data_IF_750295810057
#
_entry.id   IF_750295810057
#
_cell.length_a   1.000
_cell.length_b   1.000
_cell.length_c   1.000
_cell.angle_alpha   90.00
_cell.angle_beta   90.00
_cell.angle_gamma   90.00
#
_symmetry.space_group_name_H-M   'P 1'
#
loop_
_entity.id
_entity.type
_entity.pdbx_description
1 polymer ?
#
# COMPACT_ATOMS: atom_id res chain seq x y z
N UNK A 1 15.77 -17.34 18.01
CA UNK A 1 17.61 -16.46 17.54
C UNK A 1 17.84 -16.59 16.32
N UNK A 2 17.84 -17.84 15.77
CA UNK A 2 18.11 -18.40 14.56
C UNK A 2 17.11 -17.57 12.97
N UNK A 3 15.60 -17.36 13.76
CA UNK A 3 14.76 -16.56 13.13
C UNK A 3 15.31 -14.94 12.17
N UNK A 4 16.35 -14.47 13.31
CA UNK A 4 16.71 -12.83 13.33
C UNK A 4 18.02 -13.25 11.92
N UNK A 5 18.70 -13.74 12.61
CA UNK A 5 20.10 -14.15 11.70
C UNK A 5 19.61 -14.33 10.13
N UNK A 6 18.36 -15.14 9.63
CA UNK A 6 18.23 -15.45 8.24
C UNK A 6 17.54 -14.34 7.42
N UNK A 7 16.75 -13.33 8.09
CA UNK A 7 16.28 -12.60 7.77
C UNK A 7 17.21 -11.40 7.50
N UNK A 8 18.00 -11.29 8.40
CA UNK A 8 19.14 -10.24 8.89
C UNK A 8 19.71 -10.61 7.00
N UNK A 9 20.27 -11.44 7.47
CA UNK A 9 21.18 -12.13 5.81
C UNK A 9 20.42 -11.52 4.50
N UNK A 10 19.02 -12.13 4.61
CA UNK A 10 18.30 -11.41 3.51
C UNK A 10 18.26 -9.85 2.87
N UNK A 11 18.19 -9.56 4.47
CA UNK A 11 18.08 -8.10 4.11
C UNK A 11 19.49 -7.66 3.51
N UNK A 12 20.42 -7.86 4.05
CA UNK A 12 22.20 -7.72 3.43
C UNK A 12 22.46 -8.12 2.13
N UNK A 13 21.64 -9.03 1.37
CA UNK A 13 21.50 -9.74 0.16
C UNK A 13 20.68 -8.63 -0.44
N UNK A 14 19.63 -8.29 -0.57
CA UNK A 14 18.75 -7.23 -1.21
C UNK A 14 19.23 -5.83 -1.04
N UNK A 15 19.84 -5.41 0.00
CA UNK A 15 21.32 -4.11 -0.18
C UNK A 15 22.21 -4.47 -0.85
N UNK A 16 23.08 -5.57 -1.22
CA UNK A 16 23.97 -5.80 -1.75
C UNK A 16 23.68 -5.76 -3.44
N UNK A 17 22.21 -6.24 -3.80
CA UNK A 17 21.44 -6.81 -5.03
C UNK A 17 21.30 -4.63 -5.25
N UNK A 18 20.34 -3.99 -4.16
CA UNK A 18 20.25 -2.74 -4.79
C UNK A 18 21.36 -1.97 -4.84
N UNK A 19 22.24 -1.49 -4.37
CA UNK A 19 23.93 -1.39 -4.95
C UNK A 19 24.05 -1.47 -6.27
N UNK A 20 24.46 -2.57 -6.23
CA UNK A 20 24.92 -3.41 -7.87
C UNK A 20 23.65 -2.80 -8.93
N UNK A 21 22.79 -3.29 -8.55
CA UNK A 21 21.74 -2.00 -9.87
C UNK A 21 21.77 -0.73 -9.68
N UNK A 22 22.09 0.16 -8.62
CA UNK A 22 22.12 1.16 -8.66
C UNK A 22 23.53 1.99 -9.94
N UNK A 23 24.27 1.38 -9.69
CA UNK A 23 26.13 1.75 -10.18
C UNK A 23 25.92 0.57 -11.67
N UNK A 24 24.99 -0.37 -12.14
CA UNK A 24 25.40 -0.78 -13.19
C UNK A 24 23.54 -0.78 -13.97
N UNK A 25 23.16 0.46 -14.89
CA UNK A 25 21.92 0.33 -16.08
C UNK A 25 21.55 -0.65 -16.58
N UNK A 26 22.72 -1.73 -16.88
CA UNK A 26 22.32 -3.05 -17.69
C UNK A 26 21.60 -3.98 -16.72
N UNK A 27 22.37 -4.11 -15.56
CA UNK A 27 21.42 -5.25 -14.89
C UNK A 27 20.25 -4.34 -14.24
N UNK A 28 19.79 -3.54 -14.12
CA UNK A 28 18.51 -3.21 -14.37
C UNK A 28 17.12 -3.47 -15.22
N UNK A 29 17.87 -2.90 -16.24
CA UNK A 29 17.25 -3.25 -18.05
C UNK A 29 17.22 -4.66 -18.19
N UNK A 30 18.02 -5.67 -17.56
CA UNK A 30 18.18 -7.37 -17.54
C UNK A 30 16.83 -7.80 -16.81
N UNK A 31 17.00 -7.30 -15.18
CA UNK A 31 15.79 -7.25 -14.42
C UNK A 31 14.50 -7.23 -14.84
N UNK A 32 14.68 -5.74 -15.32
CA UNK A 32 12.97 -5.59 -15.40
C UNK A 32 12.56 -6.44 -17.14
N UNK A 33 13.54 -6.57 -17.55
CA UNK A 33 12.84 -7.75 -19.13
C UNK A 33 12.86 -9.05 -18.67
N UNK A 34 13.52 -9.86 -17.38
CA UNK A 34 12.98 -10.64 -16.73
C UNK A 34 11.65 -10.68 -15.85
N UNK A 35 11.30 -9.77 -15.96
CA UNK A 35 10.09 -9.36 -14.91
C UNK A 35 9.23 -9.75 -16.08
N UNK A 36 9.16 -8.90 -16.85
CA UNK A 36 8.19 -8.76 -18.23
C UNK A 36 8.27 -10.38 -19.07
N UNK A 37 9.26 -11.00 -18.79
CA UNK A 37 9.12 -12.36 -19.53
C UNK A 37 8.48 -13.62 -19.45
N UNK A 38 8.30 -13.31 -17.51
CA UNK A 38 7.60 -14.32 -16.68
C UNK A 38 5.84 -14.30 -17.20
N UNK A 39 5.60 -14.97 -17.94
CA UNK A 39 3.75 -14.96 -18.10
C UNK A 39 2.98 -15.68 -17.31
N UNK A 40 3.63 -16.68 -16.32
CA UNK A 40 2.40 -17.27 -15.88
C UNK A 40 2.37 -16.95 -14.74
N UNK A 41 1.16 -16.68 -13.58
CA UNK A 41 1.15 -16.48 -12.40
C UNK A 41 1.77 -17.41 -11.35
N UNK A 42 1.84 -18.55 -11.70
CA UNK A 42 2.64 -19.39 -11.10
C UNK A 42 4.52 -19.24 -10.82
N UNK A 43 4.33 -18.62 -11.67
CA UNK A 43 6.22 -18.96 -11.62
C UNK A 43 6.78 -17.21 -11.02
N UNK A 44 6.19 -16.55 -10.42
CA UNK A 44 6.14 -15.39 -9.97
C UNK A 44 6.46 -15.81 -8.53
N UNK A 45 7.26 -15.03 -7.73
CA UNK A 45 8.11 -15.62 -6.94
C UNK A 45 8.03 -14.04 -5.60
N UNK A 46 8.41 -14.45 -4.72
CA UNK A 46 8.55 -13.38 -3.87
C UNK A 46 9.37 -12.56 -3.81
N UNK A 47 10.33 -12.79 -4.43
CA UNK A 47 11.76 -11.98 -5.14
C UNK A 47 11.19 -10.99 -5.69
N UNK A 48 9.92 -11.29 -6.87
CA UNK A 48 9.86 -10.46 -7.93
C UNK A 48 9.25 -9.10 -7.35
N UNK A 49 8.62 -9.32 -5.91
CA UNK A 49 7.93 -7.74 -5.20
C UNK A 49 8.99 -7.33 -4.97
N UNK A 50 10.00 -7.96 -4.45
CA UNK A 50 11.25 -6.93 -3.72
C UNK A 50 11.81 -6.56 -5.00
N UNK A 51 12.11 -7.43 -6.28
CA UNK A 51 12.68 -6.74 -7.31
C UNK A 51 12.00 -5.62 -7.90
N UNK A 52 10.80 -5.31 -7.99
CA UNK A 52 9.91 -4.23 -8.32
C UNK A 52 10.00 -3.22 -7.05
N UNK A 53 10.31 -3.26 -5.92
CA UNK A 53 10.86 -2.47 -4.95
C UNK A 53 11.61 -1.60 -5.18
N UNK A 54 13.32 -2.68 -5.30
CA UNK A 54 14.58 -1.82 -6.29
C UNK A 54 14.35 -1.60 -6.84
N UNK A 55 14.18 -1.88 -8.20
CA UNK A 55 13.74 -1.29 -9.19
C UNK A 55 13.11 0.01 -9.55
N UNK A 56 12.50 0.47 -8.35
CA UNK A 56 11.57 1.16 -8.11
C UNK A 56 12.28 2.47 -7.45
N UNK A 57 12.89 2.01 -6.44
CA UNK A 57 14.19 2.93 -6.02
C UNK A 57 14.87 3.55 -6.72
N UNK A 58 15.24 3.29 -8.09
CA UNK A 58 16.32 3.74 -9.23
C UNK A 58 15.49 4.96 -9.37
N UNK A 59 15.49 5.93 -9.54
CA UNK A 59 14.44 6.92 -10.03
C UNK A 59 14.20 6.74 -11.57
N UNK A 60 15.23 6.19 -12.59
CA UNK A 60 15.35 6.48 -14.04
C UNK A 60 14.30 4.93 -14.14
N UNK A 61 13.93 4.39 -13.13
CA UNK A 61 13.51 3.25 -13.56
C UNK A 61 11.86 3.07 -13.34
N UNK A 62 10.98 4.35 -12.78
CA UNK A 62 10.20 4.20 -11.88
C UNK A 62 8.64 4.08 -12.86
N UNK A 63 8.52 5.02 -13.76
CA UNK A 63 7.75 4.67 -14.90
C UNK A 63 7.99 3.25 -15.76
N UNK A 64 8.82 3.29 -16.37
CA UNK A 64 9.08 1.60 -16.58
C UNK A 64 8.42 0.76 -15.42
N UNK A 65 8.74 0.61 -14.68
CA UNK A 65 8.41 -0.49 -13.48
C UNK A 65 6.52 -0.30 -13.24
N UNK A 66 6.01 1.06 -13.19
CA UNK A 66 4.61 1.53 -13.16
C UNK A 66 3.64 1.28 -14.17
N UNK A 67 4.55 0.94 -15.51
CA UNK A 67 4.06 0.18 -16.46
C UNK A 67 3.98 -1.64 -16.37
N UNK A 68 5.08 -1.83 -16.37
CA UNK A 68 4.99 -3.26 -15.79
C UNK A 68 4.20 -3.55 -15.11
N UNK A 69 4.00 -3.13 -13.54
CA UNK A 69 3.14 -3.56 -12.65
C UNK A 69 1.86 -3.40 -13.21
N UNK A 70 1.18 -2.50 -13.55
CA UNK A 70 -0.10 -2.62 -13.90
C UNK A 70 -0.53 -3.18 -15.26
N UNK A 71 0.31 -3.89 -15.92
CA UNK A 71 -0.03 -4.93 -16.93
C UNK A 71 0.65 -6.27 -16.35
N UNK A 72 0.90 -6.17 -16.02
CA UNK A 72 1.14 -7.97 -14.81
C UNK A 72 -0.07 -8.40 -14.22
N UNK A 73 -0.39 -7.12 -13.35
CA UNK A 73 -1.54 -7.18 -12.05
C UNK A 73 -2.98 -7.36 -13.29
N UNK A 74 -3.21 -6.99 -14.31
CA UNK A 74 -3.92 -6.90 -15.76
C UNK A 74 -3.92 -8.07 -16.09
N UNK A 75 -2.43 -8.86 -16.33
CA UNK A 75 -2.99 -10.14 -17.07
C UNK A 75 -3.09 -11.51 -15.99
N UNK A 76 -3.26 -10.90 -14.52
CA UNK A 76 -3.49 -12.23 -13.71
C UNK A 76 -1.84 -12.97 -12.75
N UNK A 77 -1.07 -12.18 -13.46
CA UNK A 77 0.19 -12.55 -13.50
C UNK A 77 0.82 -12.58 -11.81
N UNK A 78 0.87 -10.95 -11.58
CA UNK A 78 1.15 -10.28 -10.25
C UNK A 78 -0.27 -10.29 -9.42
N UNK A 79 -0.38 -11.42 -8.99
CA UNK A 79 -1.19 -12.07 -7.71
C UNK A 79 -1.63 -12.01 -6.24
N UNK A 80 -2.70 -11.44 -5.43
CA UNK A 80 -2.57 -11.09 -3.99
C UNK A 80 -2.10 -12.47 -3.29
N UNK A 81 -1.74 -13.59 -4.02
CA UNK A 81 -1.10 -14.67 -2.89
C UNK A 81 0.54 -14.64 -2.85
N UNK A 82 0.94 -13.65 -3.59
CA UNK A 82 2.50 -13.53 -4.11
C UNK A 82 2.71 -12.51 -3.25
N UNK A 83 1.73 -10.84 -3.20
CA UNK A 83 1.34 -9.89 -2.40
C UNK A 83 1.52 -10.52 -0.63
N UNK A 84 0.70 -11.16 -0.60
CA UNK A 84 0.25 -11.58 0.64
C UNK A 84 1.27 -12.37 1.60
N UNK A 85 1.78 -13.82 0.51
CA UNK A 85 2.81 -14.21 0.96
C UNK A 85 4.40 -13.47 1.59
N UNK A 86 4.84 -12.27 0.55
CA UNK A 86 5.76 -11.48 0.53
C UNK A 86 5.56 -10.52 2.02
N UNK A 87 4.27 -10.26 2.57
CA UNK A 87 3.97 -9.41 3.53
C UNK A 87 4.25 -10.54 4.99
N UNK A 88 3.66 -11.67 4.90
CA UNK A 88 3.74 -12.56 5.65
C UNK A 88 4.89 -13.21 6.29
N UNK A 89 6.11 -13.74 5.02
CA UNK A 89 6.69 -14.54 5.29
C UNK A 89 8.39 -13.23 5.34
N UNK A 90 8.08 -12.25 4.66
CA UNK A 90 9.03 -10.66 4.71
C UNK A 90 8.78 -9.42 5.30
N UNK A 91 7.71 -9.38 6.25
CA UNK A 91 7.28 -8.01 6.62
C UNK A 91 8.36 -7.19 7.23
N UNK A 92 9.55 -7.78 7.99
CA UNK A 92 10.46 -6.70 8.19
C UNK A 92 11.04 -6.58 7.52
N UNK A 93 11.57 -7.32 6.29
CA UNK A 93 12.56 -6.78 5.81
C UNK A 93 11.83 -5.88 4.67
N UNK A 94 10.35 -6.07 4.13
CA UNK A 94 9.83 -5.15 2.98
C UNK A 94 9.39 -4.09 4.30
N UNK A 95 9.72 -3.71 5.15
CA UNK A 95 9.73 -2.53 5.92
C UNK A 95 10.50 -1.46 5.47
N UNK A 96 11.54 -1.66 5.06
CA UNK A 96 12.48 -1.43 4.77
C UNK A 96 12.36 -0.38 3.11
N UNK A 97 11.65 -0.96 2.62
CA UNK A 97 10.68 -0.31 1.46
C UNK A 97 9.40 0.37 1.31
N UNK A 98 9.17 0.45 2.45
CA UNK A 98 7.90 0.99 2.60
C UNK A 98 7.97 1.98 1.90
N UNK A 99 8.61 3.20 1.80
CA UNK A 99 8.19 4.53 1.13
C UNK A 99 7.85 4.11 -0.59
N UNK A 100 8.71 3.10 -0.50
CA UNK A 100 8.87 3.11 -2.01
C UNK A 100 7.08 1.59 -2.66
N UNK A 101 7.12 1.38 -1.52
CA UNK A 101 5.60 0.40 -1.59
C UNK A 101 4.34 1.67 -1.78
N UNK A 102 4.69 2.57 -0.83
CA UNK A 102 3.40 3.28 -0.59
C UNK A 102 3.05 4.46 -2.27
N UNK A 103 4.12 4.84 -2.16
CA UNK A 103 4.61 5.64 -4.00
C UNK A 103 3.99 4.67 -4.88
N UNK A 104 4.06 3.11 -5.12
CA UNK A 104 3.76 2.59 -6.23
C UNK A 104 2.29 2.21 -5.78
N UNK A 105 1.90 2.14 -4.50
CA UNK A 105 0.78 1.66 -4.32
C UNK A 105 -0.46 3.12 -4.51
N UNK A 106 0.23 4.30 -4.08
CA UNK A 106 -0.65 5.65 -4.83
C UNK A 106 -1.01 5.63 -6.25
N UNK A 107 0.22 5.54 -7.21
CA UNK A 107 -0.41 5.23 -8.57
C UNK A 107 -0.62 4.34 -9.46
N UNK A 108 -0.99 3.23 -8.03
CA UNK A 108 -1.42 2.15 -8.58
C UNK A 108 -3.15 2.32 -8.45
N UNK A 109 -3.51 3.36 -6.96
CA UNK A 109 -4.95 3.16 -6.64
C UNK A 109 -5.55 4.25 -7.62
N UNK A 110 -4.70 5.29 -8.11
CA UNK A 110 -5.32 6.08 -8.87
C UNK A 110 -5.56 5.91 -10.58
N UNK A 111 -5.27 4.18 -10.84
CA UNK A 111 -5.58 3.81 -12.08
C UNK A 111 -7.00 3.94 -12.28
N UNK A 112 -7.31 3.93 -13.49
CA UNK A 112 -9.21 3.89 -14.01
C UNK A 112 -9.15 2.32 -13.89
N UNK A 113 -8.29 1.07 -13.66
CA UNK A 113 -8.71 -0.03 -13.70
C UNK A 113 -8.69 -0.26 -12.68
N UNK A 114 -10.35 -1.20 -12.63
CA UNK A 114 -10.91 -1.58 -11.26
C UNK A 114 -9.63 -2.85 -10.62
N UNK A 115 -9.14 -3.84 -11.61
CA UNK A 115 -8.11 -4.55 -11.42
C UNK A 115 -6.82 -4.34 -10.51
N UNK A 116 -6.28 -3.01 -11.22
CA UNK A 116 -5.25 -2.07 -10.74
C UNK A 116 -5.57 -1.70 -9.58
N UNK A 117 -6.55 -0.88 -9.14
CA UNK A 117 -6.97 0.29 -7.86
C UNK A 117 -7.16 -0.79 -6.92
N UNK A 118 -7.57 -1.64 -6.95
CA UNK A 118 -8.08 -3.36 -6.52
C UNK A 118 -6.78 -3.68 -5.65
N UNK A 119 -6.13 -4.02 -6.51
CA UNK A 119 -4.74 -4.98 -6.15
C UNK A 119 -4.23 -3.32 -5.14
N UNK A 120 -3.98 -2.66 -5.52
CA UNK A 120 -3.42 -1.20 -4.85
C UNK A 120 -4.29 -1.29 -3.67
N UNK A 121 -5.73 -1.03 -3.25
CA UNK A 121 -6.31 -1.47 -2.09
C UNK A 121 -5.58 -2.63 -0.92
N UNK A 122 -5.62 -4.04 -1.78
CA UNK A 122 -4.70 -5.00 -0.88
C UNK A 122 -3.29 -4.31 -0.25
N UNK A 123 -2.56 -4.12 -1.08
CA UNK A 123 -1.01 -3.48 -0.45
C UNK A 123 -1.32 -2.18 0.50
N UNK A 124 -2.18 -1.41 0.81
CA UNK A 124 -2.45 -0.28 2.09
C UNK A 124 -3.28 -0.96 3.26
N UNK A 125 -4.29 -2.72 2.57
CA UNK A 125 -4.64 -3.27 3.45
C UNK A 125 -3.28 -3.98 4.51
N UNK A 126 -2.42 -4.59 3.46
CA UNK A 126 -1.53 -5.25 4.20
C UNK A 126 -0.57 -4.43 5.12
N UNK A 127 0.04 -3.51 4.31
CA UNK A 127 1.26 -2.61 5.02
C UNK A 127 0.63 -2.16 6.35
N UNK A 128 -0.90 -1.53 6.48
CA UNK A 128 -1.80 -1.53 7.57
C UNK A 128 -1.49 -2.38 8.79
N UNK A 129 -2.02 -3.69 8.41
CA UNK A 129 -1.87 -4.72 8.89
C UNK A 129 -0.63 -4.99 9.82
N UNK A 130 0.83 -5.24 8.72
CA UNK A 130 1.84 -5.70 9.02
C UNK A 130 2.93 -4.79 9.47
N UNK A 131 2.89 -3.65 9.21
CA UNK A 131 3.85 -3.03 9.91
C UNK A 131 3.68 -2.02 11.27
N UNK A 132 4.83 -1.17 12.04
CA UNK A 132 4.68 -0.67 12.81
C UNK A 132 3.20 0.92 13.12
N UNK A 133 3.64 1.55 13.75
CA UNK A 133 3.16 2.60 14.44
C UNK A 133 3.11 3.57 13.36
N UNK A 134 4.11 3.67 13.29
CA UNK A 134 4.88 4.46 11.92
C UNK A 134 4.00 4.67 10.70
N UNK A 135 4.48 3.26 10.05
CA UNK A 135 3.44 3.19 8.46
C UNK A 135 2.37 3.18 8.87
N UNK A 136 1.21 2.62 9.83
CA UNK A 136 0.13 2.56 9.71
C UNK A 136 0.26 4.04 9.88
N UNK A 137 0.10 4.77 10.34
CA UNK A 137 -0.14 6.16 10.16
C UNK A 137 0.03 6.86 9.40
N UNK A 138 0.92 6.80 8.38
CA UNK A 138 1.40 7.43 6.99
C UNK A 138 0.83 6.07 6.25
N UNK A 139 -0.05 5.55 6.32
CA UNK A 139 -1.02 4.19 5.85
C UNK A 139 -1.91 5.58 5.54
N UNK A 140 -2.40 5.84 6.97
CA UNK A 140 -3.72 6.55 7.21
C UNK A 140 -3.84 8.24 6.62
N UNK A 141 -2.63 8.49 6.91
CA UNK A 141 -2.33 10.19 6.64
C UNK A 141 -2.14 10.25 5.05
N UNK A 142 -2.04 9.14 4.17
CA UNK A 142 -1.86 8.74 2.76
C UNK A 142 -2.94 9.11 2.19
N UNK A 143 -3.95 8.24 3.19
CA UNK A 143 -5.69 7.91 2.05
C UNK A 143 -6.27 9.07 2.79
N UNK A 144 -6.22 9.37 3.40
CA UNK A 144 -6.85 10.73 4.15
C UNK A 144 -6.43 12.29 3.01
N UNK A 145 -5.24 12.27 2.49
CA UNK A 145 -4.89 13.31 1.40
C UNK A 145 -5.73 12.72 0.03
N UNK A 146 -5.94 11.90 -0.14
CA UNK A 146 -6.14 11.41 -1.52
C UNK A 146 -7.84 11.75 -1.64
N UNK A 147 -8.11 11.29 -0.04
CA UNK A 147 -10.00 12.18 0.31
C UNK A 147 -9.78 13.44 0.05
N UNK A 148 -8.97 13.98 -0.11
CA UNK A 148 -8.71 15.41 0.39
C UNK A 148 -8.66 16.05 -0.91
N UNK A 149 -8.11 15.23 -1.92
CA UNK A 149 -7.41 15.66 -3.37
C UNK A 149 -8.18 16.36 -4.43
N UNK A 150 -9.27 16.22 -4.09
CA UNK A 150 -10.28 16.75 -5.28
C UNK A 150 -11.21 16.02 -6.05
N UNK A 151 -9.99 14.60 -6.14
CA UNK A 151 -10.07 13.98 -7.37
C UNK A 151 -11.23 12.18 -6.96
N UNK A 152 -12.70 12.70 -7.29
CA UNK A 152 -13.66 11.71 -6.77
C UNK A 152 -13.11 10.48 -6.70
N UNK A 153 -12.72 9.91 -7.88
CA UNK A 153 -12.21 8.46 -7.94
C UNK A 153 -11.21 8.39 -7.03
N UNK A 154 -9.77 8.80 -6.72
CA UNK A 154 -8.83 8.29 -5.74
C UNK A 154 -10.09 8.73 -4.14
N UNK A 155 -11.06 9.69 -4.33
CA UNK A 155 -11.29 9.58 -2.98
C UNK A 155 -12.52 8.26 -2.84
N UNK A 156 -12.93 8.10 -3.55
CA UNK A 156 -13.68 6.45 -3.20
C UNK A 156 -13.02 5.32 -2.91
N UNK A 157 -11.95 5.25 -3.95
CA UNK A 157 -10.89 4.27 -3.62
C UNK A 157 -10.12 4.14 -2.53
N UNK A 158 -9.90 5.39 -1.46
CA UNK A 158 -9.30 5.49 -0.52
C UNK A 158 -10.61 5.35 0.76
N UNK A 159 -11.25 5.94 0.43
CA UNK A 159 -12.81 5.74 1.47
C UNK A 159 -13.07 4.32 1.41
N UNK A 160 -12.79 3.30 0.49
CA UNK A 160 -12.90 2.15 0.28
C UNK A 160 -12.21 1.13 1.04
N UNK A 161 -11.08 1.81 0.95
CA UNK A 161 -10.15 1.22 1.68
C UNK A 161 -10.08 1.60 3.23
N UNK A 162 -10.27 2.70 4.01
CA UNK A 162 -10.50 2.94 5.16
C UNK A 162 -11.83 2.29 5.73
N UNK A 163 -12.50 2.58 4.84
CA UNK A 163 -13.85 1.50 5.38
C UNK A 163 -13.66 0.01 6.07
N UNK A 164 -12.84 -0.64 4.38
CA UNK A 164 -12.70 -2.06 4.63
C UNK A 164 -11.78 -2.39 6.14
N UNK A 165 -10.94 -1.35 6.47
CA UNK A 165 -9.94 -1.31 7.67
C UNK A 165 -10.73 -1.01 8.57
N UNK A 166 -11.89 -0.37 8.42
CA UNK A 166 -12.77 0.31 9.84
C UNK A 166 -13.97 -0.44 10.13
N UNK A 167 -14.30 -1.85 9.23
CA UNK A 167 -15.28 -2.64 9.57
C UNK A 167 -14.65 -3.92 9.68
N UNK A 168 -13.00 -4.62 9.06
CA UNK A 168 -12.57 -5.64 9.68
C UNK A 168 -12.00 -5.29 10.81
N UNK A 169 -11.32 -4.28 10.88
CA UNK A 169 -9.71 -4.34 11.63
C UNK A 169 -10.06 -2.82 12.99
N UNK A 170 -11.49 -2.62 13.27
CA UNK A 170 -11.83 -1.70 14.23
C UNK A 170 -10.94 -1.13 15.63
N UNK A 171 -10.23 -2.58 16.02
CA UNK A 171 -9.15 -2.20 17.18
C UNK A 171 -7.79 -1.50 16.92
N UNK A 172 -7.52 -2.07 15.71
CA UNK A 172 -6.19 -1.03 15.09
C UNK A 172 -6.52 0.41 14.57
N UNK A 173 -7.82 0.76 13.73
CA UNK A 173 -8.13 1.64 13.51
C UNK A 173 -8.56 3.41 14.41
N UNK A 174 -9.04 2.26 15.66
CA UNK A 174 -9.61 2.95 17.07
C UNK A 174 -8.52 4.41 17.58
N UNK A 175 -6.93 4.17 17.55
CA UNK A 175 -5.93 5.02 17.50
C UNK A 175 -5.63 5.71 16.78
N UNK A 176 -6.41 5.57 15.28
CA UNK A 176 -6.04 6.16 14.10
C UNK A 176 -7.39 7.65 14.07
N UNK A 177 -8.37 7.16 14.92
CA UNK A 177 -9.86 7.88 14.67
C UNK A 177 -9.42 9.86 14.85
N UNK A 178 -8.44 9.95 15.49
CA UNK A 178 -8.06 11.51 15.95
C UNK A 178 -7.30 11.89 14.11
N UNK A 179 -7.21 10.71 13.51
CA UNK A 179 -6.21 11.67 12.09
C UNK A 179 -7.86 11.95 10.83
N UNK A 180 -8.88 10.77 11.28
CA UNK A 180 -10.36 10.87 10.76
C UNK A 180 -11.19 11.96 11.35
N UNK A 181 -11.31 11.93 12.37
CA UNK A 181 -11.97 13.22 13.16
C UNK A 181 -11.79 14.44 13.00
N UNK A 182 -10.24 14.71 13.45
CA UNK A 182 -10.01 16.22 13.73
C UNK A 182 -9.22 16.98 12.69
N UNK A 183 -8.42 16.23 11.75
CA UNK A 183 -7.63 17.16 11.27
C UNK A 183 -7.44 16.81 9.51
N UNK A 184 -8.51 15.80 9.09
CA UNK A 184 -8.15 15.25 7.52
C UNK A 184 -9.06 14.97 6.78
N UNK A 185 -10.85 15.22 6.96
CA UNK A 185 -11.38 15.09 5.79
C UNK A 185 -12.89 15.72 6.19
N UNK A 186 -13.00 16.03 7.13
CA UNK A 186 -14.01 17.26 7.48
C UNK A 186 -13.98 18.52 6.94
N UNK A 187 -12.70 19.18 7.36
CA UNK A 187 -12.33 20.16 6.16
C UNK A 187 -12.26 20.00 5.11
N UNK A 188 -12.15 18.82 3.77
CA UNK A 188 -12.34 18.86 2.85
C UNK A 188 -14.17 18.61 2.34
N UNK A 189 -14.96 18.24 3.06
CA UNK A 189 -16.39 18.14 2.72
C UNK A 189 -16.71 18.34 1.44
N UNK A 190 -16.30 19.92 1.48
CA UNK A 190 -17.26 20.32 0.28
C UNK A 190 -16.51 19.87 -1.10
N UNK A 191 -15.50 19.14 -1.32
CA UNK A 191 -14.56 18.59 -2.54
C UNK A 191 -15.34 17.00 -2.40
N UNK A 192 -16.48 16.53 -1.53
CA UNK A 192 -16.53 15.21 -1.53
C UNK A 192 -17.86 15.00 -1.59
N UNK A 193 -18.25 13.93 -2.90
CA UNK A 193 -20.07 13.69 -3.13
C UNK A 193 -20.97 13.64 -2.01
N UNK A 194 -22.29 13.30 -2.14
CA UNK A 194 -23.01 12.66 -1.00
C UNK A 194 -22.62 11.40 -0.32
N UNK A 195 -22.31 10.54 -1.45
CA UNK A 195 -22.05 9.36 -1.21
C UNK A 195 -20.95 9.19 -0.56
N UNK A 196 -20.05 9.93 -0.64
CA UNK A 196 -18.62 9.26 0.20
C UNK A 196 -18.59 10.11 1.33
N UNK A 197 -19.35 11.14 1.29
CA UNK A 197 -20.13 11.84 2.80
C UNK A 197 -20.47 10.66 4.09
N UNK A 198 -21.95 10.18 2.90
CA UNK A 198 -22.55 9.00 3.70
C UNK A 198 -21.34 8.04 4.10
N UNK A 199 -20.52 7.18 3.29
CA UNK A 199 -19.79 6.21 4.02
C UNK A 199 -18.35 6.88 4.85
N UNK A 200 -18.17 7.78 5.04
CA UNK A 200 -17.36 8.72 6.09
C UNK A 200 -17.98 8.83 7.18
N UNK A 201 -19.33 9.23 7.43
CA UNK A 201 -19.92 9.00 7.96
C UNK A 201 -19.91 7.91 9.14
N UNK A 202 -20.61 6.78 8.28
CA UNK A 202 -20.54 5.56 8.69
C UNK A 202 -19.48 5.27 9.15
N UNK A 203 -18.14 5.28 9.04
CA UNK A 203 -16.79 4.78 9.18
C UNK A 203 -17.18 5.39 10.59
N UNK A 204 -17.16 7.24 10.92
CA UNK A 204 -17.02 7.93 11.76
C UNK A 204 -17.79 7.01 13.37
N UNK A 205 -19.31 6.65 12.47
CA UNK A 205 -19.85 6.13 13.20
C UNK A 205 -20.12 4.85 13.89
N UNK A 206 -18.97 3.86 12.83
CA UNK A 206 -18.46 2.49 13.24
C UNK A 206 -16.95 2.62 14.62
N UNK A 207 -16.38 3.62 14.33
CA UNK A 207 -15.31 3.60 15.41
C UNK A 207 -15.82 4.43 16.61
N UNK A 208 -16.84 5.17 16.27
CA UNK A 208 -17.60 5.98 17.75
C UNK A 208 -17.63 5.26 18.63
N UNK A 209 -18.71 3.65 17.90
CA UNK A 209 -19.07 2.76 19.35
C UNK A 209 -18.59 1.67 19.07
N UNK A 210 -17.12 1.54 18.74
CA UNK A 210 -16.01 0.50 18.93
C UNK A 210 -15.11 1.42 20.00
N UNK A 211 -14.82 2.66 20.12
CA UNK A 211 -14.45 3.15 21.10
C UNK A 211 -15.48 2.93 22.37
N UNK A 212 -14.93 2.64 23.56
CA UNK A 212 -15.83 2.91 24.92
C UNK A 212 -15.56 3.51 25.61
N UNK A 213 -14.52 5.19 24.67
CA UNK A 213 -14.45 6.36 25.61
C UNK A 213 -15.23 7.34 24.82
N UNK A 214 -16.72 6.58 24.66
CA UNK A 214 -18.09 7.40 24.10
C UNK A 214 -18.18 8.67 24.43
N UNK A 215 -17.34 9.46 25.89
CA UNK A 215 -17.03 10.59 26.15
C UNK A 215 -16.57 11.95 25.83
N UNK A 216 -15.86 11.49 24.51
CA UNK A 216 -15.23 12.61 23.63
C UNK A 216 -15.69 12.69 22.25
N UNK A 217 -16.97 12.38 22.01
CA UNK A 217 -17.78 12.87 20.74
C UNK A 217 -18.40 14.26 21.41
N UNK A 218 -17.61 15.27 21.43
CA UNK A 218 -18.46 16.68 21.39
C UNK A 218 -18.15 17.52 19.49
N UNK A 219 -19.30 17.21 19.09
CA UNK A 219 -19.30 17.58 18.49
C UNK A 219 -19.26 19.40 18.04
#
# INVERSE_FOLDING_TARGET
VAGNKSKDGVLLTLDAIKASIRFRKSIADGWLKSLDNVKNSSEHLVIDVFAVLILYAVTSKRKPVESLLRNKIRSGCFTEDVLSMAFKSYGQVLREYFENLLVISEVLLRSPDSVVSSYAKKIYVQAFLTFDLYCKQEVVGALVTHVGSGFPNEADSSLDVLSDLVEHHPSHMSSFAIFLKARGILDYLDNLSVGQIRKLFVMLSTLAFHNNDGSMIQV
#
